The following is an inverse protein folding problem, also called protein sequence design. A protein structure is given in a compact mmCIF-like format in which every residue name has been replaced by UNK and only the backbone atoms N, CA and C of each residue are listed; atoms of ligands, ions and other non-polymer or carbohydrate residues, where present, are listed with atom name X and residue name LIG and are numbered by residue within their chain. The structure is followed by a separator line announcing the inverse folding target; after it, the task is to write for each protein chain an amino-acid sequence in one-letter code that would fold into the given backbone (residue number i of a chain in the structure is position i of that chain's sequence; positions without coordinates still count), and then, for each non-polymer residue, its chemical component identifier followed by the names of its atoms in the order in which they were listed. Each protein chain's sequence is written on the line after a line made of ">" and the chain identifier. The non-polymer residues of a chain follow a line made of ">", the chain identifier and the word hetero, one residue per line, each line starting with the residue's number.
data_IF_846002373990
#
_entry.id   IF_846002373990
#
_cell.length_a   1.000
_cell.length_b   1.000
_cell.length_c   1.000
_cell.angle_alpha   90.00
_cell.angle_beta   90.00
_cell.angle_gamma   90.00
#
_symmetry.space_group_name_H-M   'P 1'
#
loop_
_entity.id
_entity.type
_entity.pdbx_description
1 polymer ?
#
# COMPACT_ATOMS: atom_id res chain seq x y z
N UNK A 1 -17.38 -12.25 14.42
CA UNK A 1 -18.30 -12.16 12.95
C UNK A 1 -18.61 -13.32 13.19
N UNK A 2 -20.10 -13.93 12.61
CA UNK A 2 -20.27 -15.50 12.36
C UNK A 2 -19.31 -15.56 11.13
N UNK A 3 -18.94 -17.18 10.79
CA UNK A 3 -18.48 -17.51 10.05
C UNK A 3 -19.23 -17.27 8.46
N UNK A 4 -20.53 -17.40 8.15
CA UNK A 4 -21.54 -17.36 6.93
C UNK A 4 -21.12 -16.16 6.96
N UNK A 5 -21.20 -14.59 7.44
CA UNK A 5 -21.20 -13.15 6.77
C UNK A 5 -19.75 -13.27 6.53
N UNK A 6 -19.03 -13.85 6.61
CA UNK A 6 -17.30 -13.94 6.30
C UNK A 6 -17.34 -14.05 5.15
N UNK A 7 -17.86 -15.26 4.95
CA UNK A 7 -18.32 -16.27 3.45
C UNK A 7 -18.79 -15.65 2.60
N UNK A 8 -19.98 -15.05 2.79
CA UNK A 8 -20.38 -13.85 2.35
C UNK A 8 -20.17 -12.61 1.68
N UNK A 9 -18.89 -11.97 2.59
CA UNK A 9 -18.31 -10.95 2.30
C UNK A 9 -17.47 -10.91 0.97
N UNK A 10 -16.85 -12.57 1.68
CA UNK A 10 -15.41 -12.98 0.52
C UNK A 10 -15.99 -13.14 -1.17
N UNK A 11 -17.46 -13.45 -0.90
CA UNK A 11 -18.14 -13.80 -2.29
C UNK A 11 -18.49 -11.99 -2.96
N UNK A 12 -19.36 -11.63 -2.20
CA UNK A 12 -19.64 -10.22 -2.60
C UNK A 12 -19.85 -9.12 -1.41
N UNK A 13 -19.03 -8.20 -0.70
CA UNK A 13 -19.19 -7.50 0.10
C UNK A 13 -19.93 -6.17 -0.25
N UNK A 14 -20.77 -6.07 -1.16
CA UNK A 14 -21.50 -5.06 -1.69
C UNK A 14 -23.21 -5.50 -1.10
N UNK A 15 -23.48 -6.98 -0.81
CA UNK A 15 -24.72 -7.29 -1.00
C UNK A 15 -24.50 -8.19 0.73
N UNK A 16 -23.31 -8.37 1.35
CA UNK A 16 -23.22 -9.56 2.28
C UNK A 16 -23.73 -8.34 3.37
N UNK A 17 -24.74 -9.49 4.27
CA UNK A 17 -25.40 -8.98 5.60
C UNK A 17 -24.26 -8.16 6.62
N UNK A 18 -23.29 -7.23 6.64
CA UNK A 18 -22.43 -6.32 6.91
C UNK A 18 -23.40 -4.90 7.72
N UNK A 19 -22.74 -4.32 9.09
CA UNK A 19 -22.72 -3.24 9.00
C UNK A 19 -22.16 -1.86 7.70
N UNK A 20 -23.08 -0.79 7.68
CA UNK A 20 -22.94 -0.15 6.75
C UNK A 20 -21.53 0.71 7.21
N UNK A 21 -20.72 0.88 8.25
CA UNK A 21 -19.67 1.69 8.65
C UNK A 21 -18.65 0.47 7.87
N UNK A 22 -18.67 -0.80 8.56
CA UNK A 22 -17.78 -1.88 7.90
C UNK A 22 -18.31 -2.03 5.93
N UNK A 23 -19.15 -1.80 5.22
CA UNK A 23 -19.22 -1.57 4.01
C UNK A 23 -18.68 -0.26 3.59
N UNK A 24 -18.77 0.61 4.06
CA UNK A 24 -18.09 1.99 3.71
C UNK A 24 -16.33 1.75 4.08
N UNK A 25 -15.59 1.08 5.14
CA UNK A 25 -14.79 1.12 5.14
C UNK A 25 -14.07 0.05 4.07
N UNK A 26 -15.10 -1.13 3.79
CA UNK A 26 -14.45 -2.16 2.20
C UNK A 26 -14.65 -1.16 1.23
N UNK A 27 -15.37 -0.19 0.87
CA UNK A 27 -16.08 0.46 -0.35
C UNK A 27 -14.45 1.30 -0.55
N UNK A 28 -13.63 2.24 0.87
CA UNK A 28 -12.66 2.82 0.97
C UNK A 28 -11.39 1.93 0.31
N UNK A 29 -11.47 0.85 1.19
CA UNK A 29 -10.46 -0.65 0.72
C UNK A 29 -10.42 -0.79 -0.73
N UNK A 30 -11.17 -0.88 -1.39
CA UNK A 30 -11.46 -0.94 -2.79
C UNK A 30 -10.80 0.43 -3.50
N UNK A 31 -11.27 1.85 -3.10
CA UNK A 31 -10.78 2.45 -4.00
C UNK A 31 -9.18 2.53 -3.46
N UNK A 32 -8.92 2.27 -2.31
CA UNK A 32 -7.44 2.92 -2.11
C UNK A 32 -6.37 1.84 -2.94
N UNK A 33 -7.18 0.38 -3.38
CA UNK A 33 -6.44 -0.47 -4.02
C UNK A 33 -6.65 -0.45 -5.98
N UNK A 34 -8.22 -0.13 -6.15
CA UNK A 34 -8.23 -0.45 -7.46
C UNK A 34 -8.74 1.16 -8.26
N UNK A 35 -9.21 1.84 -7.67
CA UNK A 35 -9.30 3.17 -7.89
C UNK A 35 -8.86 4.94 -7.22
N UNK A 36 -7.21 4.24 -7.01
CA UNK A 36 -6.30 5.35 -5.91
C UNK A 36 -6.88 7.08 -6.76
N UNK A 37 -6.66 7.10 -8.25
CA UNK A 37 -6.59 8.36 -8.42
C UNK A 37 -8.42 8.93 -8.16
N UNK A 38 -9.24 8.35 -8.29
CA UNK A 38 -10.79 8.65 -8.34
C UNK A 38 -10.82 9.20 -6.78
N UNK A 39 -10.20 9.33 -5.48
CA UNK A 39 -10.23 9.18 -4.25
C UNK A 39 -10.25 10.86 -4.19
N UNK A 40 -11.57 11.77 -3.77
CA UNK A 40 -11.91 12.82 -3.94
C UNK A 40 -12.74 13.21 -2.82
N UNK A 41 -12.93 14.77 -2.28
CA UNK A 41 -13.03 15.41 -1.13
C UNK A 41 -14.93 14.93 -0.97
N UNK A 42 -15.69 14.84 -2.18
CA UNK A 42 -17.08 14.39 -2.08
C UNK A 42 -17.39 13.32 -1.47
N UNK A 43 -16.51 12.17 -2.36
CA UNK A 43 -16.29 10.76 -1.80
C UNK A 43 -16.21 10.52 -0.40
N UNK A 44 -14.52 11.13 0.12
CA UNK A 44 -14.42 11.15 1.29
C UNK A 44 -15.89 11.86 2.65
N UNK A 45 -16.47 13.16 1.99
CA UNK A 45 -17.71 13.30 2.86
C UNK A 45 -18.50 12.56 2.79
N UNK A 46 -18.99 11.85 1.55
CA UNK A 46 -19.87 10.46 1.98
C UNK A 46 -19.67 9.27 2.93
N UNK A 47 -18.63 8.86 3.25
CA UNK A 47 -18.17 8.04 3.86
C UNK A 47 -18.02 8.64 5.44
N UNK A 48 -17.99 9.81 5.50
CA UNK A 48 -18.00 10.04 6.95
C UNK A 48 -19.77 10.24 7.33
N UNK A 49 -20.87 9.88 6.27
CA UNK A 49 -22.01 9.78 6.91
C UNK A 49 -22.24 8.66 7.30
N UNK A 50 -21.13 7.63 6.68
CA UNK A 50 -21.54 6.21 7.34
C UNK A 50 -20.67 5.74 8.13
N UNK A 51 -20.76 6.77 9.22
CA UNK A 51 -19.90 6.57 10.60
C UNK A 51 -18.38 6.42 10.31
N UNK A 52 -17.32 6.97 9.58
CA UNK A 52 -16.41 6.70 9.08
C UNK A 52 -15.59 8.13 9.41
N UNK A 53 -15.11 8.20 10.88
CA UNK A 53 -14.49 9.51 10.69
C UNK A 53 -12.77 9.02 10.90
N UNK A 54 -12.17 10.57 10.52
CA UNK A 54 -10.89 9.91 10.09
C UNK A 54 -10.14 9.34 10.81
N UNK A 55 -10.13 8.88 11.71
CA UNK A 55 -9.37 8.26 12.60
C UNK A 55 -9.77 6.43 11.83
N UNK A 56 -10.58 6.23 11.56
CA UNK A 56 -11.14 5.02 11.01
C UNK A 56 -10.99 4.80 9.84
N UNK A 57 -10.74 5.82 9.13
CA UNK A 57 -10.21 5.98 7.53
C UNK A 57 -8.32 5.90 7.56
N UNK A 58 -7.80 6.32 8.45
CA UNK A 58 -6.50 6.01 8.87
C UNK A 58 -6.45 4.69 9.24
N UNK A 59 -6.97 3.95 10.10
CA UNK A 59 -6.54 2.84 10.18
C UNK A 59 -6.99 1.92 9.09
N UNK A 60 -8.64 1.95 7.88
CA UNK A 60 -8.61 1.21 6.80
C UNK A 60 -7.23 2.06 5.79
N UNK A 61 -6.91 2.80 5.66
CA UNK A 61 -5.72 2.95 4.91
C UNK A 61 -4.47 1.99 5.12
N UNK A 62 -4.29 2.37 6.53
CA UNK A 62 -2.59 1.37 7.38
C UNK A 62 -3.07 -0.26 6.48
N UNK A 63 -4.52 -1.03 6.90
CA UNK A 63 -4.90 -2.06 6.58
C UNK A 63 -4.73 -2.29 5.15
N UNK A 64 -5.23 -1.34 4.24
CA UNK A 64 -5.42 -1.36 2.84
C UNK A 64 -3.49 -1.38 2.34
N UNK A 65 -2.78 -0.28 2.52
CA UNK A 65 -1.48 -0.87 2.26
C UNK A 65 -1.15 -1.68 2.25
N UNK A 66 -0.84 -2.29 3.69
CA UNK A 66 -0.19 -3.94 4.02
C UNK A 66 -0.91 -4.82 2.99
N UNK A 67 -2.13 -4.92 2.83
CA UNK A 67 -2.59 -6.14 1.76
C UNK A 67 -2.13 -5.81 0.40
N UNK A 68 -2.05 -4.17 0.02
CA UNK A 68 -1.55 -4.40 -1.44
C UNK A 68 -0.67 -4.21 -1.13
N UNK A 69 0.65 -4.17 -0.76
CA UNK A 69 2.32 -4.52 -0.33
C UNK A 69 2.67 -6.06 -0.37
N UNK A 70 1.83 -6.83 0.52
CA UNK A 70 1.88 -8.08 0.95
C UNK A 70 1.35 -9.16 -0.14
N UNK A 71 0.56 -8.52 -0.65
CA UNK A 71 -0.47 -9.52 -2.62
C UNK A 71 0.33 -9.03 -3.43
N UNK A 72 1.23 -8.05 -3.45
CA UNK A 72 2.11 -7.70 -4.40
C UNK A 72 3.09 -8.45 -4.42
N UNK A 73 3.99 -8.59 -3.46
CA UNK A 73 5.13 -9.54 -2.99
C UNK A 73 5.03 -11.04 -3.15
N UNK A 74 3.87 -11.47 -2.81
CA UNK A 74 3.19 -12.58 -2.64
C UNK A 74 2.55 -13.16 -3.82
N UNK A 75 2.30 -12.60 -4.78
CA UNK A 75 2.13 -12.64 -6.60
C UNK A 75 3.56 -12.47 -7.20
N UNK A 76 4.35 -12.02 -6.80
CA UNK A 76 5.73 -11.83 -7.91
C UNK A 76 6.51 -13.45 -7.08
N UNK A 77 6.42 -13.50 -6.07
CA UNK A 77 7.41 -14.92 -5.69
C UNK A 77 6.57 -16.06 -5.51
N UNK A 78 5.10 -15.72 -6.05
CA UNK A 78 4.35 -17.26 -6.05
C UNK A 78 4.69 -17.99 -4.24
N UNK A 79 4.73 -17.25 -3.62
CA UNK A 79 4.74 -17.50 -2.25
C UNK A 79 3.45 -18.72 -1.96
N UNK A 80 4.05 -19.96 -1.02
CA UNK A 80 2.46 -20.66 -1.10
C UNK A 80 1.20 -20.17 -0.42
N UNK A 81 0.45 -20.51 -0.53
CA UNK A 81 -0.73 -20.60 0.55
C UNK A 81 -0.41 -21.33 1.72
N UNK A 82 -0.60 -20.46 2.89
CA UNK A 82 -1.08 -21.26 4.17
C UNK A 82 -1.89 -22.29 4.16
N UNK A 83 -1.87 -23.49 4.38
CA UNK A 83 -3.17 -24.45 4.18
C UNK A 83 -4.43 -23.68 5.62
N UNK A 84 -5.36 -24.07 5.93
CA UNK A 84 -6.52 -23.65 6.58
C UNK A 84 -6.26 -23.92 8.18
N UNK A 85 -5.40 -24.85 8.78
CA UNK A 85 -4.90 -24.94 9.41
C UNK A 85 -4.07 -23.46 10.29
N UNK A 86 -2.95 -23.64 8.95
CA UNK A 86 -1.99 -22.71 9.42
C UNK A 86 -2.43 -21.19 9.51
N UNK A 87 -3.03 -20.71 8.32
CA UNK A 87 -4.14 -19.81 8.54
C UNK A 87 -5.31 -19.39 9.68
N UNK A 88 -5.82 -20.22 10.56
CA UNK A 88 -6.55 -20.50 11.72
C UNK A 88 -5.56 -19.82 12.97
N UNK A 89 -4.03 -20.40 12.78
CA UNK A 89 -3.43 -20.08 14.02
C UNK A 89 -2.17 -19.18 13.75
N UNK A 90 -1.99 -18.45 12.46
CA UNK A 90 -1.27 -17.46 12.37
C UNK A 90 -2.55 -16.26 12.57
N UNK A 91 -4.16 -16.33 12.33
CA UNK A 91 -4.56 -15.15 12.59
C UNK A 91 -5.34 -15.03 13.85
N UNK A 92 -5.49 -16.41 14.52
CA UNK A 92 -5.50 -16.22 16.13
C UNK A 92 -4.12 -15.18 16.75
N UNK A 93 -2.87 -16.03 16.06
CA UNK A 93 -1.86 -15.13 16.51
C UNK A 93 -1.53 -13.97 16.86
N UNK A 94 -2.01 -13.31 15.67
CA UNK A 94 -1.97 -12.32 15.08
C UNK A 94 -3.06 -11.47 15.90
N UNK A 95 -4.21 -11.38 15.92
CA UNK A 95 -5.43 -10.88 16.48
C UNK A 95 -4.66 -10.67 18.03
N UNK A 96 -4.01 -11.74 18.83
CA UNK A 96 -3.22 -12.16 20.24
C UNK A 96 -2.10 -11.02 20.48
N UNK A 97 -1.53 -10.67 19.59
CA UNK A 97 -0.25 -9.81 19.54
C UNK A 97 -0.83 -8.71 19.51
N UNK A 98 -1.65 -7.80 18.33
CA UNK A 98 -2.18 -6.48 18.11
C UNK A 98 -3.17 -5.88 18.93
N UNK A 99 -3.75 -6.88 20.08
CA UNK A 99 -4.38 -6.37 21.28
C UNK A 99 -3.53 -6.43 22.01
N UNK A 100 -2.10 -6.66 22.39
CA UNK A 100 -1.16 -6.63 23.58
C UNK A 100 -0.38 -5.18 23.05
N UNK A 101 0.20 -5.02 21.70
CA UNK A 101 0.96 -4.35 20.97
C UNK A 101 -0.05 -2.79 20.91
N UNK A 102 -1.15 -2.74 21.47
CA UNK A 102 -2.11 -1.62 21.08
C UNK A 102 -1.58 -0.35 21.43
N UNK A 103 -0.69 0.55 20.82
CA UNK A 103 0.44 1.44 21.21
C UNK A 103 -0.72 2.71 20.43
N UNK A 104 -0.99 3.51 21.07
CA UNK A 104 -1.75 4.86 20.52
C UNK A 104 -0.72 5.38 19.55
N UNK A 105 -1.22 5.89 18.19
CA UNK A 105 0.19 6.17 17.20
C UNK A 105 0.20 7.68 17.77
N UNK A 106 1.19 8.34 17.63
CA UNK A 106 1.31 9.37 18.07
C UNK A 106 0.76 10.38 17.41
N UNK A 107 0.39 11.71 17.88
CA UNK A 107 -0.44 12.57 17.46
C UNK A 107 0.31 13.92 17.04
N UNK A 108 0.39 14.49 15.72
CA UNK A 108 -0.12 13.83 14.99
C UNK A 108 0.19 12.68 14.15
N UNK A 109 -0.62 11.68 13.51
CA UNK A 109 -0.24 10.28 12.61
C UNK A 109 0.38 10.38 11.79
N UNK A 110 0.86 11.60 11.29
CA UNK A 110 1.21 12.26 9.57
C UNK A 110 2.22 13.26 9.79
N UNK A 111 2.66 13.18 9.04
CA UNK A 111 3.80 14.23 8.19
C UNK A 111 3.45 14.44 7.03
N UNK A 112 4.28 15.78 6.46
CA UNK A 112 4.30 16.75 5.08
C UNK A 112 5.68 16.14 4.80
N UNK A 113 5.73 14.83 4.12
CA UNK A 113 7.59 14.31 4.00
C UNK A 113 8.28 15.50 3.09
N UNK A 114 9.92 15.40 3.07
CA UNK A 114 10.18 16.03 2.34
C UNK A 114 9.80 16.05 0.62
N UNK A 115 8.82 14.75 0.08
CA UNK A 115 8.59 15.47 -1.39
C UNK A 115 7.36 15.88 -1.22
N UNK A 116 6.97 16.80 -0.12
CA UNK A 116 5.85 17.44 -0.30
C UNK A 116 4.72 16.81 0.03
N UNK A 117 4.35 14.92 -0.17
CA UNK A 117 3.25 14.52 -0.34
C UNK A 117 2.73 14.48 1.46
N UNK A 118 1.52 14.07 2.02
CA UNK A 118 0.83 13.83 3.12
C UNK A 118 1.05 12.24 3.30
N UNK A 119 1.89 11.88 4.52
CA UNK A 119 1.31 10.55 4.70
C UNK A 119 1.40 9.91 6.25
N UNK A 120 1.23 8.78 6.80
CA UNK A 120 1.37 8.54 8.28
C UNK A 120 3.16 8.64 8.41
N UNK A 121 3.79 8.82 9.53
CA UNK A 121 4.62 9.02 10.20
C UNK A 121 5.20 7.54 9.94
N UNK A 122 4.74 6.36 10.18
CA UNK A 122 5.08 5.16 9.82
C UNK A 122 5.66 4.84 8.98
N UNK A 123 4.84 5.29 7.76
CA UNK A 123 5.16 4.97 6.18
C UNK A 123 5.93 5.56 6.10
N UNK A 124 6.48 7.07 6.22
CA UNK A 124 7.55 8.03 5.74
C UNK A 124 8.65 7.50 6.42
N UNK A 125 8.91 6.82 7.84
CA UNK A 125 9.75 6.23 8.08
C UNK A 125 10.20 5.27 7.67
N UNK A 126 9.29 4.06 7.44
CA UNK A 126 9.11 2.97 6.62
C UNK A 126 10.16 3.06 4.81
N UNK A 127 9.49 4.00 4.36
CA UNK A 127 9.95 4.61 3.07
C UNK A 127 11.17 5.15 3.06
N UNK A 128 11.51 6.03 4.01
CA UNK A 128 13.20 6.21 4.12
C UNK A 128 13.82 5.29 4.34
N UNK A 129 13.60 4.39 5.12
CA UNK A 129 14.43 3.19 5.45
C UNK A 129 14.42 2.41 4.20
N UNK A 130 13.53 2.11 3.57
CA UNK A 130 13.40 0.63 2.66
C UNK A 130 14.63 1.57 1.15
N UNK A 131 14.29 3.24 1.00
CA UNK A 131 14.92 3.81 -0.05
C UNK A 131 16.24 4.35 0.04
N UNK A 132 17.00 3.81 1.42
CA UNK A 132 18.38 4.38 1.82
C UNK A 132 19.06 3.61 2.63
N UNK A 133 18.28 2.26 3.05
CA UNK A 133 19.39 1.76 3.64
C UNK A 133 20.53 0.95 3.10
N UNK A 134 21.41 0.64 2.75
CA UNK A 134 22.74 -0.24 2.23
C UNK A 134 21.65 -1.54 1.77
N UNK A 135 22.12 -1.62 0.56
CA UNK A 135 21.82 -3.33 -0.38
C UNK A 135 22.41 -3.40 -1.51
N UNK A 136 21.48 -4.48 -2.01
CA UNK A 136 22.01 -5.13 -3.63
C UNK A 136 22.10 -4.17 -4.52
N UNK A 137 21.09 -3.72 -4.74
CA UNK A 137 21.13 -2.18 -5.73
C UNK A 137 21.13 -1.11 -4.98
N UNK A 138 21.69 -0.16 -5.57
CA UNK A 138 21.90 1.10 -5.15
C UNK A 138 21.01 2.11 -4.22
N UNK A 139 20.81 2.69 -3.62
CA UNK A 139 19.34 3.40 -3.13
C UNK A 139 18.81 4.41 -3.74
N UNK A 140 19.74 4.67 -5.25
CA UNK A 140 19.45 5.40 -6.31
C UNK A 140 18.84 4.94 -6.98
N UNK A 141 18.83 3.34 -6.92
CA UNK A 141 17.93 2.29 -7.84
C UNK A 141 16.59 2.25 -7.48
N UNK A 142 16.68 2.23 -6.09
CA UNK A 142 15.66 1.54 -5.57
C UNK A 142 14.55 2.70 -5.64
N UNK A 143 14.86 4.14 -5.24
CA UNK A 143 14.01 5.55 -5.55
C UNK A 143 13.66 5.78 -6.77
N UNK A 144 14.22 5.78 -8.04
CA UNK A 144 14.24 5.82 -9.28
C UNK A 144 12.91 5.00 -9.76
N UNK A 145 12.96 3.20 -9.03
CA UNK A 145 12.30 2.55 -9.04
C UNK A 145 10.62 2.76 -8.20
N UNK A 146 10.97 3.27 -7.27
CA UNK A 146 9.70 3.46 -6.91
C UNK A 146 8.94 5.12 -7.28
N UNK A 147 9.74 5.74 -7.85
CA UNK A 147 9.37 7.32 -8.69
C UNK A 147 8.61 6.57 -10.14
N UNK A 148 9.04 5.57 -10.68
CA UNK A 148 8.50 5.25 -11.58
C UNK A 148 6.99 4.61 -11.54
N UNK A 149 7.02 3.70 -10.66
CA UNK A 149 5.76 3.24 -10.35
C UNK A 149 4.45 4.19 -10.03
N UNK A 150 5.42 4.93 -9.22
CA UNK A 150 4.08 5.91 -8.43
C UNK A 150 3.76 6.85 -9.76
N UNK A 151 4.70 7.13 -10.77
CA UNK A 151 4.27 7.70 -11.99
C UNK A 151 3.08 6.69 -12.65
N UNK A 152 3.16 5.72 -12.69
CA UNK A 152 2.23 4.83 -13.50
C UNK A 152 1.03 5.41 -13.08
N UNK A 153 0.29 5.83 -11.58
CA UNK A 153 -0.42 5.78 -10.75
C UNK A 153 -0.70 7.26 -10.55
N UNK A 154 -0.37 8.36 -11.81
CA UNK A 154 -0.54 10.22 -12.10
C UNK A 154 0.50 11.00 -11.06
N UNK A 155 0.68 9.99 -10.01
CA UNK A 155 1.67 10.98 -8.83
C UNK A 155 3.29 11.03 -9.71
N UNK A 156 3.32 12.29 -9.57
CA UNK A 156 5.21 13.61 -10.18
C UNK A 156 6.29 12.51 -9.03
N UNK A 157 6.82 11.90 -9.13
CA UNK A 157 8.22 12.14 -7.79
C UNK A 157 9.03 11.96 -9.54
N UNK A 158 10.52 13.29 -9.27
CA UNK A 158 11.36 12.88 -9.86
C UNK A 158 12.11 11.59 -9.51
N UNK A 159 12.76 11.31 -10.34
CA UNK A 159 13.97 9.98 -9.80
C UNK A 159 15.04 10.90 -10.16
N UNK A 160 16.08 10.22 -9.03
CA UNK A 160 17.47 10.10 -9.50
C UNK A 160 17.83 9.85 -10.80
N UNK A 161 17.67 8.93 -10.96
CA UNK A 161 17.86 8.78 -12.21
C UNK A 161 16.73 7.61 -13.34
N UNK A 162 17.54 7.67 -14.19
CA UNK A 162 16.05 6.74 -15.18
C UNK A 162 16.24 5.32 -14.90
N UNK A 163 14.85 4.74 -15.06
CA UNK A 163 14.83 3.16 -14.60
C UNK A 163 15.71 2.82 -15.88
N UNK A 164 16.44 1.78 -15.40
CA UNK A 164 16.78 0.39 -16.79
C UNK A 164 15.58 0.06 -17.08
N UNK A 165 16.14 0.04 -19.32
CA UNK A 165 14.89 -0.55 -19.62
C UNK A 165 14.54 -1.85 -19.54
N UNK A 166 14.92 -2.61 -18.93
CA UNK A 166 14.82 -4.13 -18.46
C UNK A 166 14.00 -4.48 -17.55
N UNK A 167 14.16 -3.49 -16.59
CA UNK A 167 12.91 -3.58 -15.37
C UNK A 167 11.97 -3.03 -15.56
N UNK A 168 11.25 -2.23 -16.67
CA UNK A 168 9.96 -1.57 -17.11
C UNK A 168 8.97 -2.04 -17.34
N UNK A 169 9.33 -3.29 -17.94
CA UNK A 169 7.83 -4.27 -18.50
C UNK A 169 7.69 -5.15 -16.93
N UNK A 170 8.23 -5.50 -15.87
CA UNK A 170 8.40 -6.28 -14.53
C UNK A 170 7.50 -4.80 -13.75
N UNK A 171 8.13 -4.08 -13.62
CA UNK A 171 7.62 -2.72 -13.08
C UNK A 171 6.28 -2.10 -13.27
N UNK A 172 5.91 -2.03 -14.65
CA UNK A 172 4.70 -1.99 -14.83
C UNK A 172 3.70 -3.13 -14.42
N UNK A 173 4.47 -4.61 -14.58
CA UNK A 173 3.27 -5.62 -14.25
C UNK A 173 3.50 -5.24 -12.57
N UNK A 174 4.34 -5.29 -12.17
CA UNK A 174 4.27 -5.26 -10.19
C UNK A 174 2.94 -4.06 -10.08
N UNK A 175 3.05 -2.99 -11.16
CA UNK A 175 1.97 -1.56 -10.28
C UNK A 175 0.80 -2.09 -10.45
N UNK A 176 0.05 -3.20 -11.44
CA UNK A 176 -1.00 -3.38 -11.87
C UNK A 176 -1.41 -4.82 -12.25
N UNK A 177 -0.90 -6.17 -12.07
CA UNK A 177 -1.18 -7.30 -12.21
C UNK A 177 0.51 -8.15 -11.86
N UNK A 178 0.79 -8.00 -10.70
CA UNK A 178 1.70 -8.85 -9.95
C UNK A 178 1.51 -10.15 -10.54
N UNK A 179 0.27 -10.30 -9.99
CA UNK A 179 -0.04 -12.10 -10.69
C UNK A 179 0.05 -12.24 -12.00
N UNK A 180 0.51 -11.55 -12.91
CA UNK A 180 1.04 -11.84 -14.47
C UNK A 180 2.86 -11.98 -14.03
N UNK A 181 3.44 -11.84 -13.57
CA UNK A 181 4.94 -11.83 -13.32
C UNK A 181 5.16 -13.27 -13.40
N UNK A 182 5.99 -13.88 -14.11
CA UNK A 182 5.99 -15.28 -14.78
C UNK A 182 7.91 -15.29 -14.49
N UNK A 183 8.35 -16.89 -14.32
CA UNK A 183 9.26 -17.07 -14.23
C UNK A 183 10.25 -16.70 -15.12
N UNK A 184 9.39 -16.41 -16.42
CA UNK A 184 10.57 -16.03 -17.87
C UNK A 184 10.60 -14.68 -17.65
N UNK A 185 10.50 -13.97 -16.81
CA UNK A 185 10.57 -12.42 -16.66
C UNK A 185 11.39 -12.70 -15.40
N UNK A 186 11.30 -12.83 -14.48
CA UNK A 186 12.85 -13.36 -13.50
C UNK A 186 13.89 -14.14 -14.34
N UNK A 187 13.37 -14.73 -14.76
CA UNK A 187 14.91 -15.29 -15.92
C UNK A 187 15.52 -14.15 -16.72
N UNK A 188 14.51 -13.32 -17.32
CA UNK A 188 15.04 -12.17 -17.68
C UNK A 188 16.27 -11.13 -17.08
N UNK A 189 15.28 -10.80 -16.43
CA UNK A 189 16.18 -10.29 -14.94
C UNK A 189 17.77 -10.97 -14.42
N UNK A 190 17.60 -12.06 -14.50
CA UNK A 190 19.02 -13.05 -14.14
C UNK A 190 19.73 -12.45 -14.99
N UNK A 191 18.89 -12.72 -16.35
CA UNK A 191 20.34 -12.91 -17.70
C UNK A 191 20.62 -11.00 -17.99
N UNK A 192 19.73 -9.91 -17.58
CA UNK A 192 20.37 -9.24 -17.31
C UNK A 192 21.07 -8.63 -16.31
N UNK A 193 21.72 -9.56 -15.47
CA UNK A 193 22.80 -9.42 -14.15
C UNK A 193 21.94 -9.23 -13.07
N UNK A 194 21.26 -9.17 -12.51
CA UNK A 194 20.16 -9.21 -11.29
C UNK A 194 20.19 -10.48 -10.70
N UNK A 195 21.04 -10.57 -9.29
CA UNK A 195 20.88 -11.72 -8.39
C UNK A 195 19.38 -11.76 -7.47
N UNK A 196 19.11 -13.09 -7.36
CA UNK A 196 18.32 -12.76 -6.41
C UNK A 196 17.72 -12.19 -5.33
N UNK A 197 18.76 -11.27 -4.54
CA UNK A 197 18.72 -10.11 -3.49
C UNK A 197 18.34 -8.72 -4.41
N UNK A 198 18.65 -8.46 -5.64
CA UNK A 198 18.66 -7.66 -6.44
C UNK A 198 17.03 -8.05 -6.87
N UNK A 199 16.87 -8.58 -7.44
CA UNK A 199 15.00 -8.69 -7.70
C UNK A 199 14.63 -8.81 -6.91
N UNK A 200 14.71 -9.16 -5.02
CA UNK A 200 13.87 -8.82 -4.00
C UNK A 200 13.67 -7.39 -3.39
N UNK A 201 14.61 -7.23 -3.65
CA UNK A 201 14.89 -5.61 -3.71
C UNK A 201 13.79 -4.60 -4.36
N UNK A 202 14.28 -5.08 -5.90
CA UNK A 202 13.55 -4.02 -7.38
C UNK A 202 11.66 -4.65 -6.61
N UNK A 203 11.66 -5.80 -6.48
CA UNK A 203 10.28 -6.25 -5.91
C UNK A 203 9.88 -5.82 -4.73
N UNK A 204 10.50 -5.19 -4.12
CA UNK A 204 9.83 -4.23 -2.73
C UNK A 204 9.59 -2.98 -2.97
N UNK A 205 10.97 -2.60 -3.64
CA UNK A 205 10.54 -0.94 -3.92
C UNK A 205 9.57 -0.50 -4.87
N UNK A 206 9.35 -1.30 -5.98
CA UNK A 206 8.11 -1.37 -7.05
C UNK A 206 6.86 -1.48 -5.93
N UNK A 207 6.56 -2.65 -5.36
CA UNK A 207 5.86 -2.92 -4.41
C UNK A 207 4.81 -2.20 -3.80
N UNK A 208 6.17 -1.16 -3.19
CA UNK A 208 5.95 -0.17 -2.07
C UNK A 208 5.03 0.82 -2.64
N UNK A 209 6.05 1.22 -3.63
CA UNK A 209 5.55 2.42 -4.84
C UNK A 209 4.13 2.44 -5.31
N UNK A 210 3.39 1.14 -5.75
CA UNK A 210 2.11 0.83 -6.03
C UNK A 210 1.47 0.95 -4.51
N UNK A 211 1.65 0.76 -3.57
CA UNK A 211 0.45 0.40 -2.31
C UNK A 211 0.56 1.83 -1.59
N UNK A 212 1.41 2.68 -1.81
CA UNK A 212 1.24 3.85 -0.93
C UNK A 212 1.23 5.17 -1.55
N UNK A 213 0.62 5.08 -3.06
CA UNK A 213 -0.51 6.22 -3.57
C UNK A 213 -1.79 6.39 -3.06
N UNK A 214 -2.41 5.38 -2.97
CA UNK A 214 -3.56 5.53 -2.08
C UNK A 214 -3.91 6.24 -0.88
N UNK A 215 -2.79 5.90 0.03
CA UNK A 215 -2.42 6.15 1.07
C UNK A 215 -1.97 7.99 1.17
N UNK A 216 -0.98 8.01 -0.04
CA UNK A 216 -0.83 9.58 0.50
C UNK A 216 -2.22 10.41 -0.43
N UNK A 217 -2.93 9.63 -1.44
CA UNK A 217 -3.93 10.47 -1.56
C UNK A 217 -5.21 10.81 -0.56
N UNK A 218 -5.38 9.85 0.06
CA UNK A 218 -6.06 9.71 0.92
C UNK A 218 -5.70 11.01 2.08
N UNK A 219 -4.77 10.82 3.07
CA UNK A 219 -3.98 11.59 3.69
C UNK A 219 -3.99 13.11 3.26
N UNK A 220 -3.66 13.74 2.08
CA UNK A 220 -3.64 14.72 1.54
C UNK A 220 -4.82 15.71 1.66
N UNK A 221 -6.09 14.43 0.83
CA UNK A 221 -7.33 14.91 1.17
C UNK A 221 -8.26 15.13 2.79
N UNK A 222 -7.64 14.48 3.68
CA UNK A 222 -7.92 14.56 5.12
C UNK A 222 -7.23 15.64 5.51
N UNK A 223 -5.99 15.93 5.07
CA UNK A 223 -5.53 17.09 5.99
C UNK A 223 -4.59 18.05 5.33
N UNK A 224 -4.55 18.25 3.98
CA UNK A 224 -3.83 18.77 3.06
C UNK A 224 -4.39 20.91 3.44
N UNK A 225 -5.62 20.72 3.89
CA UNK A 225 -6.26 21.93 4.04
C UNK A 225 -6.30 22.74 5.32
N UNK A 226 -5.56 21.43 6.65
CA UNK A 226 -5.55 21.98 7.64
C UNK A 226 -3.70 22.66 7.57
N UNK A 227 -3.33 22.58 6.43
CA UNK A 227 -2.13 23.37 6.33
C UNK A 227 -1.82 25.16 6.09
N UNK A 228 -2.93 25.68 5.22
CA UNK A 228 -2.97 26.66 5.03
C UNK A 228 -3.55 27.41 6.21
N UNK A 229 -3.72 27.11 7.29
CA UNK A 229 -4.31 27.70 8.27
C UNK A 229 -2.91 28.42 9.38
N UNK A 230 -2.16 27.21 9.52
CA UNK A 230 -0.87 27.49 10.31
C UNK A 230 0.18 28.67 9.41
N UNK A 231 -0.08 28.94 8.23
CA UNK A 231 0.59 29.92 7.16
C UNK A 231 -0.12 31.33 7.29
N UNK A 232 -0.86 31.33 8.17
CA UNK A 232 -1.83 32.83 8.35
C UNK A 232 -1.29 33.22 9.84
N UNK A 233 -0.95 33.05 11.03
CA UNK A 233 -0.53 33.40 12.15
C UNK A 233 0.41 33.71 12.28
#
# INVERSE_FOLDING_TARGET
>A
MPQEIVEQALTDWKTADIPERTRAALHLLQYLTKHPLELNKPFIADLRTHGLDNHAMEEVANVGFHFNFINRLADTFSFDHLNKEQEAFHTKMLNRTTRLLRNTPPKPSWIKDTDGQIRPIELARARQTLLSAPGEIPPSLRQAIEAFVVTQWGHTRPPAQPVPQELISCLQKLAFSAYKITDDDIAALKTAGYNDDAIYEIAVAGAFGAAIVGVERLFGILYGDNMSMDTMA
#
